data_IF_860605877956
#
_entry.id   IF_860605877956
#
_cell.length_a   1.000
_cell.length_b   1.000
_cell.length_c   1.000
_cell.angle_alpha   90.00
_cell.angle_beta   90.00
_cell.angle_gamma   90.00
#
_symmetry.space_group_name_H-M   'P 1'
#
loop_
_entity.id
_entity.type
_entity.pdbx_description
1 polymer ?
#
# COMPACT_ATOMS: atom_id res chain seq x y z
N UNK A 1 15.06 3.37 -12.07
CA UNK A 1 14.44 2.61 -11.31
C UNK A 1 15.11 1.26 -10.63
N UNK A 2 16.01 0.77 -10.76
CA UNK A 2 17.29 0.47 -10.81
C UNK A 2 18.42 0.96 -9.84
N UNK A 3 18.19 2.56 -10.05
CA UNK A 3 19.36 3.04 -9.42
C UNK A 3 18.66 3.64 -7.84
N UNK A 4 17.25 3.21 -7.42
CA UNK A 4 16.39 3.48 -6.56
C UNK A 4 17.33 2.93 -5.20
N UNK A 5 17.87 2.04 -5.48
CA UNK A 5 18.56 1.68 -4.18
C UNK A 5 19.49 2.17 -3.59
N UNK A 6 20.83 2.68 -4.48
CA UNK A 6 21.76 3.76 -4.43
C UNK A 6 21.10 4.65 -4.10
N UNK A 7 20.27 5.42 -4.92
CA UNK A 7 20.17 6.69 -4.70
C UNK A 7 18.91 7.04 -3.44
N UNK A 8 18.22 5.87 -2.75
CA UNK A 8 17.15 6.17 -2.06
C UNK A 8 17.34 6.98 -0.58
N UNK A 9 18.65 7.38 -0.27
CA UNK A 9 18.58 7.82 0.96
C UNK A 9 19.73 9.32 1.01
N UNK A 10 19.91 10.00 -0.52
CA UNK A 10 19.83 10.90 -0.99
C UNK A 10 18.57 11.76 -1.69
N UNK A 11 17.70 10.77 -2.08
CA UNK A 11 17.28 11.29 -2.98
C UNK A 11 15.23 11.31 -2.65
N UNK A 12 14.45 12.17 -3.09
CA UNK A 12 12.99 12.29 -2.36
C UNK A 12 13.07 12.74 -1.29
N UNK A 13 11.28 13.19 -1.13
CA UNK A 13 10.98 14.28 0.04
C UNK A 13 10.38 12.93 0.61
N UNK A 14 11.00 12.77 1.97
CA UNK A 14 10.28 11.94 3.21
C UNK A 14 8.71 12.12 2.82
N UNK A 15 7.59 11.08 2.77
CA UNK A 15 6.37 10.94 3.56
C UNK A 15 6.29 10.71 4.78
N UNK A 16 6.65 9.64 4.82
CA UNK A 16 7.09 8.76 6.48
C UNK A 16 8.05 8.14 6.70
N UNK A 17 8.72 8.25 7.85
CA UNK A 17 10.10 8.00 8.66
C UNK A 17 9.58 7.09 10.25
N UNK A 18 9.37 5.96 10.19
CA UNK A 18 9.07 4.77 11.26
C UNK A 18 9.76 3.87 11.20
N UNK A 19 8.82 2.56 11.19
CA UNK A 19 9.39 1.63 11.36
C UNK A 19 9.76 0.94 9.90
N UNK A 20 8.91 1.84 8.35
CA UNK A 20 9.43 1.85 7.48
C UNK A 20 9.18 3.35 7.02
N UNK A 21 10.95 3.46 5.74
CA UNK A 21 10.96 4.85 5.28
C UNK A 21 9.83 4.89 3.68
N UNK A 22 9.19 6.12 3.71
CA UNK A 22 8.45 6.35 2.78
C UNK A 22 8.86 7.71 1.84
N UNK A 23 9.00 7.25 1.01
CA UNK A 23 9.79 8.49 0.35
C UNK A 23 9.08 8.73 -1.42
N UNK A 24 8.73 10.14 -1.36
CA UNK A 24 8.00 10.17 -3.10
C UNK A 24 9.28 11.01 -3.42
N UNK A 25 9.38 10.44 -4.84
CA UNK A 25 10.65 10.81 -5.72
C UNK A 25 10.11 10.54 -7.05
N UNK A 26 10.41 11.85 -8.40
CA UNK A 26 9.75 12.28 -9.40
C UNK A 26 10.77 11.36 -10.63
N UNK A 27 10.39 10.67 -11.02
CA UNK A 27 10.87 9.89 -12.00
C UNK A 27 10.08 10.42 -13.59
N UNK A 28 10.96 11.05 -13.99
CA UNK A 28 10.86 11.84 -15.38
C UNK A 28 9.03 12.79 -15.21
N UNK A 29 7.93 12.23 -15.74
CA UNK A 29 7.07 12.83 -15.95
C UNK A 29 6.05 12.43 -14.65
N UNK A 30 6.13 11.20 -14.15
CA UNK A 30 5.38 10.27 -13.29
C UNK A 30 6.34 11.04 -11.90
N UNK A 31 5.27 11.02 -10.51
CA UNK A 31 5.87 10.69 -9.18
C UNK A 31 5.37 9.14 -8.52
N UNK A 32 6.55 8.79 -8.25
CA UNK A 32 6.29 7.40 -7.48
C UNK A 32 6.51 7.81 -5.56
N UNK A 33 5.80 6.50 -4.95
CA UNK A 33 6.06 6.41 -3.43
C UNK A 33 7.01 5.53 -3.44
N UNK A 34 8.21 5.27 -2.83
CA UNK A 34 9.30 3.91 -2.71
C UNK A 34 9.31 3.70 -1.32
N UNK A 35 8.91 2.75 -0.98
CA UNK A 35 8.51 2.42 0.41
C UNK A 35 9.83 1.11 0.59
N UNK A 36 10.65 1.56 1.34
CA UNK A 36 11.75 0.78 2.26
C UNK A 36 11.50 0.21 3.41
N UNK A 37 11.63 -0.94 3.08
CA UNK A 37 11.59 -2.10 4.19
C UNK A 37 12.33 -2.10 5.13
N UNK A 38 12.63 -2.45 6.46
CA UNK A 38 13.92 -2.45 7.40
C UNK A 38 14.39 -3.90 7.39
N UNK A 39 15.28 -3.88 7.31
CA UNK A 39 16.37 -5.52 7.05
C UNK A 39 15.43 -6.04 8.59
N UNK A 40 15.31 -7.51 7.96
CA UNK A 40 14.91 -8.57 9.07
C UNK A 40 16.20 -8.97 9.75
N UNK A 41 15.51 -9.36 10.94
CA UNK A 41 16.38 -9.76 11.47
C UNK A 41 16.96 -11.34 11.10
N UNK A 42 17.82 -11.62 11.58
CA UNK A 42 19.15 -12.49 10.66
C UNK A 42 17.90 -13.89 10.75
N UNK A 43 17.18 -14.12 11.54
CA UNK A 43 16.02 -15.55 11.83
C UNK A 43 14.69 -15.62 10.61
N UNK A 44 14.62 -14.22 10.39
CA UNK A 44 13.31 -13.93 9.28
C UNK A 44 14.27 -13.86 8.34
N UNK A 45 15.10 -13.15 7.88
CA UNK A 45 16.09 -13.16 6.22
C UNK A 45 16.39 -14.55 5.86
N UNK A 46 16.68 -15.43 6.84
CA UNK A 46 16.78 -17.13 6.26
C UNK A 46 15.12 -17.18 5.86
N UNK A 47 14.29 -17.08 6.26
CA UNK A 47 12.96 -17.46 6.31
C UNK A 47 12.28 -16.66 5.14
N UNK A 48 12.58 -15.27 4.66
CA UNK A 48 12.40 -14.38 3.97
C UNK A 48 12.93 -15.16 2.28
N UNK A 49 14.26 -15.42 2.42
CA UNK A 49 15.10 -15.75 1.04
C UNK A 49 14.69 -17.22 1.14
N UNK A 50 14.21 -17.91 1.43
CA UNK A 50 13.85 -19.34 1.45
C UNK A 50 12.31 -19.86 1.17
N UNK A 51 12.11 -19.57 2.03
CA UNK A 51 10.30 -20.19 1.99
C UNK A 51 9.37 -19.01 2.55
N UNK A 52 9.40 -17.71 2.30
CA UNK A 52 8.26 -16.78 1.98
C UNK A 52 8.85 -15.67 1.60
N UNK A 53 7.56 -14.96 0.81
CA UNK A 53 7.56 -14.04 -0.11
C UNK A 53 8.07 -12.52 1.31
N UNK A 54 8.84 -11.43 0.11
CA UNK A 54 9.53 -10.42 0.96
C UNK A 54 8.20 -9.74 1.37
N UNK A 55 8.45 -8.36 1.86
CA UNK A 55 6.66 -7.51 2.24
C UNK A 55 6.60 -6.90 0.82
N UNK A 56 8.00 -6.57 0.29
CA UNK A 56 7.98 -5.56 -1.05
C UNK A 56 7.03 -6.58 -2.32
N UNK A 57 7.85 -8.08 -2.13
CA UNK A 57 6.96 -8.68 -3.39
C UNK A 57 5.58 -8.70 -2.95
N UNK A 58 5.52 -9.27 -2.05
CA UNK A 58 3.86 -9.18 -1.05
C UNK A 58 2.87 -7.94 -1.72
N UNK A 59 3.85 -6.73 -1.28
CA UNK A 59 3.04 -5.37 -1.52
C UNK A 59 2.77 -5.62 -3.07
N UNK A 60 3.68 -5.68 -4.01
CA UNK A 60 3.48 -5.76 -5.26
C UNK A 60 2.37 -6.93 -5.86
N UNK A 61 2.71 -7.96 -5.43
CA UNK A 61 1.46 -9.31 -5.76
C UNK A 61 -0.02 -8.98 -5.03
N UNK A 62 0.16 -8.18 -4.08
CA UNK A 62 -1.53 -7.70 -3.75
C UNK A 62 -1.60 -6.70 -4.57
N UNK A 63 -1.07 -5.39 -4.63
CA UNK A 63 -1.67 -4.39 -5.32
C UNK A 63 -2.18 -4.97 -6.54
N UNK A 64 -1.74 -6.29 -7.37
CA UNK A 64 -1.98 -6.27 -8.67
C UNK A 64 -3.20 -7.10 -8.58
N UNK A 65 -3.73 -7.98 -7.44
CA UNK A 65 -4.61 -9.20 -7.26
C UNK A 65 -5.71 -7.94 -6.70
N UNK A 66 -5.64 -6.66 -5.97
CA UNK A 66 -6.52 -5.57 -5.26
C UNK A 66 -7.21 -5.65 -6.78
N UNK A 67 -6.53 -4.74 -7.66
CA UNK A 67 -6.87 -4.15 -8.99
C UNK A 67 -7.70 -5.25 -10.11
N UNK A 68 -7.12 -6.65 -10.39
CA UNK A 68 -7.95 -7.26 -10.68
C UNK A 68 -9.27 -7.80 -10.70
N UNK A 69 -9.50 -7.33 -8.90
CA UNK A 69 -11.18 -7.26 -8.34
C UNK A 69 -11.82 -6.23 -8.45
N UNK A 70 -10.82 -5.34 -9.20
CA UNK A 70 -11.30 -3.97 -9.80
C UNK A 70 -11.87 -2.93 -8.11
N UNK A 71 -11.05 -3.23 -7.53
CA UNK A 71 -10.81 -2.28 -6.34
C UNK A 71 -9.39 -1.31 -6.64
N UNK A 72 -9.36 0.14 -6.48
CA UNK A 72 -8.42 0.69 -6.43
C UNK A 72 -7.59 0.90 -5.22
N UNK A 73 -5.78 1.13 -5.65
CA UNK A 73 -4.40 1.02 -4.72
C UNK A 73 -3.53 1.61 -5.74
N UNK A 74 -2.89 1.92 -5.45
CA UNK A 74 -1.71 3.07 -5.84
C UNK A 74 -1.06 2.44 -6.49
N UNK A 75 -1.32 2.41 -8.61
CA UNK A 75 -0.39 1.56 -9.40
C UNK A 75 1.02 1.17 -9.02
N UNK A 76 1.52 -0.45 -8.90
CA UNK A 76 2.55 -1.09 -8.23
C UNK A 76 3.52 -0.65 -9.98
N UNK A 77 4.53 0.12 -9.45
CA UNK A 77 5.00 -0.01 -10.66
C UNK A 77 6.59 -0.77 -10.38
N UNK A 78 7.09 -0.78 -9.60
CA UNK A 78 8.32 -2.67 -9.27
C UNK A 78 8.13 -2.75 -7.76
N UNK A 79 9.24 -3.95 -7.72
CA UNK A 79 10.01 -4.46 -6.18
C UNK A 79 11.01 -4.62 -6.82
N UNK A 80 11.64 -4.15 -6.00
CA UNK A 80 13.70 -4.36 -6.08
C UNK A 80 14.16 -5.21 -4.53
N UNK A 81 14.51 -6.39 -4.47
CA UNK A 81 15.19 -7.18 -3.39
C UNK A 81 16.58 -7.11 -3.77
N UNK A 82 17.11 -6.40 -2.41
CA UNK A 82 18.75 -7.10 -2.53
C UNK A 82 19.23 -7.87 -1.82
N UNK A 83 19.72 -8.80 -1.90
CA UNK A 83 20.87 -9.91 -1.27
C UNK A 83 22.50 -9.79 -0.90
N UNK A 84 22.58 -10.00 0.15
CA UNK A 84 24.01 -10.25 1.09
C UNK A 84 24.40 -11.49 1.43
N UNK A 85 25.21 -11.64 1.07
CA UNK A 85 25.64 -13.34 0.88
C UNK A 85 24.44 -14.27 1.26
N UNK A 86 23.56 -14.41 0.11
CA UNK A 86 22.49 -15.06 -0.27
C UNK A 86 21.81 -15.33 0.69
N UNK A 87 21.17 -13.93 1.28
CA UNK A 87 20.44 -13.71 2.70
C UNK A 87 19.64 -11.99 2.03
N UNK A 88 18.30 -12.61 2.26
CA UNK A 88 17.14 -10.91 1.63
C UNK A 88 17.97 -10.07 3.01
N UNK A 89 18.32 -8.37 2.24
CA UNK A 89 19.47 -7.52 3.15
C UNK A 89 18.37 -6.96 3.15
N UNK A 90 17.79 -5.68 1.72
CA UNK A 90 16.46 -4.53 1.85
C UNK A 90 15.78 -5.01 0.70
N UNK A 91 14.37 -4.57 0.75
CA UNK A 91 13.80 -4.78 0.01
C UNK A 91 12.72 -3.46 -0.09
N UNK A 92 12.15 -3.03 -1.63
CA UNK A 92 11.68 -1.72 -1.80
C UNK A 92 10.23 -2.59 -2.49
N UNK A 93 9.36 -1.54 -2.22
CA UNK A 93 8.57 -1.65 -2.93
C UNK A 93 7.99 0.15 -3.75
N UNK A 94 7.68 -0.43 -4.85
CA UNK A 94 7.58 1.16 -5.78
C UNK A 94 6.07 1.34 -6.64
N UNK A 95 5.45 2.48 -6.13
CA UNK A 95 4.29 2.61 -6.93
C UNK A 95 3.71 4.26 -7.30
N UNK A 96 3.01 4.20 -7.79
CA UNK A 96 2.62 5.70 -8.27
C UNK A 96 1.98 6.25 -7.26
N UNK A 97 2.18 7.60 -6.87
CA UNK A 97 1.81 8.47 -5.97
C UNK A 97 0.77 8.52 -6.27
N UNK A 98 -0.04 8.21 -5.32
CA UNK A 98 -1.29 8.59 -4.44
C UNK A 98 -1.57 10.21 -4.06
N UNK A 99 -2.43 10.89 -4.58
CA UNK A 99 -3.21 12.38 -3.74
C UNK A 99 -4.09 12.52 -3.18
N UNK A 100 -4.64 11.43 -3.01
CA UNK A 100 -5.72 11.35 -1.68
C UNK A 100 -5.34 11.36 -0.26
N UNK A 101 -6.29 11.73 -0.04
CA UNK A 101 -6.42 12.21 1.32
C UNK A 101 -7.12 10.45 2.50
N UNK A 102 -5.96 10.73 3.32
CA UNK A 102 -6.30 9.36 4.53
C UNK A 102 -8.04 9.26 5.21
N UNK A 103 -8.61 8.49 5.14
CA UNK A 103 -10.09 8.58 5.77
C UNK A 103 -9.81 9.02 7.23
N UNK A 104 -8.72 9.08 7.69
CA UNK A 104 -7.95 9.84 8.97
C UNK A 104 -9.15 10.62 9.46
N UNK A 105 -9.40 11.59 8.34
CA UNK A 105 -9.94 12.98 8.14
C UNK A 105 -11.31 12.67 8.99
N UNK A 106 -11.64 11.58 8.80
CA UNK A 106 -13.17 11.27 9.27
C UNK A 106 -13.45 10.87 10.85
N UNK A 107 -12.16 10.62 11.41
CA UNK A 107 -11.98 9.68 12.90
C UNK A 107 -12.07 10.82 13.64
N UNK A 108 -12.80 12.43 13.16
CA UNK A 108 -12.80 13.44 14.15
C UNK A 108 -14.23 13.14 15.19
N UNK A 109 -15.58 12.40 14.74
CA UNK A 109 -16.49 11.87 15.46
C UNK A 109 -17.36 12.73 14.78
N UNK A 110 -17.39 13.38 13.58
CA UNK A 110 -18.56 14.34 13.42
C UNK A 110 -19.02 13.31 11.65
N UNK A 111 -20.54 13.06 12.24
CA UNK A 111 -20.76 12.89 11.36
C UNK A 111 -21.81 14.19 10.27
N UNK A 112 -22.36 15.04 11.04
CA UNK A 112 -22.78 16.37 10.33
C UNK A 112 -21.80 16.85 9.09
N UNK A 113 -22.47 16.68 7.82
CA UNK A 113 -21.61 17.51 6.82
C UNK A 113 -20.62 16.11 6.07
N UNK A 114 -20.81 15.08 7.09
CA UNK A 114 -19.52 13.59 6.44
C UNK A 114 -20.60 12.45 6.27
N UNK A 115 -21.86 12.74 6.00
CA UNK A 115 -22.82 11.37 5.96
C UNK A 115 -22.98 10.78 4.71
N UNK A 116 -22.40 11.78 3.62
CA UNK A 116 -21.89 11.39 2.22
C UNK A 116 -20.98 10.36 2.08
N UNK A 117 -20.04 10.96 2.36
CA UNK A 117 -18.54 10.36 2.51
C UNK A 117 -18.58 8.97 3.69
N UNK A 118 -18.92 8.94 5.06
CA UNK A 118 -19.38 7.64 5.46
C UNK A 118 -19.93 6.69 5.09
N UNK A 119 -21.45 7.06 4.43
CA UNK A 119 -21.76 6.12 3.68
C UNK A 119 -21.17 5.77 2.28
N UNK A 120 -20.55 6.40 1.73
CA UNK A 120 -19.69 5.73 0.50
C UNK A 120 -18.44 4.98 1.06
N UNK A 121 -17.90 5.40 2.34
CA UNK A 121 -17.15 4.50 2.90
C UNK A 121 -17.64 3.21 3.31
N UNK A 122 -18.88 3.21 3.94
CA UNK A 122 -19.22 1.61 4.77
C UNK A 122 -19.72 0.76 3.42
N UNK A 123 -20.17 1.52 2.46
CA UNK A 123 -20.11 0.42 0.97
C UNK A 123 -19.08 0.17 0.35
N UNK A 124 -18.24 1.00 0.32
CA UNK A 124 -16.41 0.56 -0.01
C UNK A 124 -16.42 -0.90 0.58
N UNK A 125 -16.40 -0.47 2.17
CA UNK A 125 -15.87 -1.35 3.35
C UNK A 125 -16.70 -2.82 2.77
N UNK A 126 -18.04 -2.88 2.25
CA UNK A 126 -19.22 -3.86 2.56
C UNK A 126 -18.14 -4.21 1.34
N UNK A 127 -18.47 -3.67 0.24
CA UNK A 127 -18.01 -4.39 -1.20
C UNK A 127 -17.02 -5.43 -1.20
N UNK A 128 -15.53 -4.47 -0.63
CA UNK A 128 -14.42 -5.63 -0.56
C UNK A 128 -14.43 -6.95 -0.01
N UNK A 129 -15.09 -6.43 1.45
CA UNK A 129 -14.92 -7.75 2.52
C UNK A 129 -16.11 -8.89 1.42
N UNK A 130 -17.40 -8.30 0.45
CA UNK A 130 -17.76 -9.43 -0.35
C UNK A 130 -17.04 -9.82 -1.56
N UNK A 131 -16.36 -9.04 -1.58
CA UNK A 131 -15.14 -9.42 -3.00
C UNK A 131 -14.01 -10.73 -2.08
N UNK A 132 -14.20 -10.80 -0.95
CA UNK A 132 -13.06 -11.99 -0.27
C UNK A 132 -12.07 -10.96 0.20
N UNK A 133 -11.76 -9.92 0.23
CA UNK A 133 -10.65 -9.32 -0.17
C UNK A 133 -10.15 -8.44 1.71
N UNK A 134 -10.01 -8.90 2.94
CA UNK A 134 -9.28 -8.78 4.04
C UNK A 134 -8.02 -8.08 4.04
N UNK A 135 -8.08 -6.64 4.46
CA UNK A 135 -6.77 -6.36 4.89
C UNK A 135 -6.61 -6.15 6.15
N UNK A 136 -5.48 -7.53 6.42
CA UNK A 136 -5.51 -7.45 7.88
C UNK A 136 -4.60 -6.27 8.45
N UNK A 137 -4.34 -5.02 8.28
CA UNK A 137 -4.02 -3.73 9.14
C UNK A 137 -4.86 -2.44 8.30
N UNK A 138 -6.50 -2.75 7.97
CA UNK A 138 -7.26 -2.31 7.76
C UNK A 138 -7.38 -0.67 9.11
N UNK A 139 -6.90 -0.07 8.76
CA UNK A 139 -6.67 1.34 9.77
C UNK A 139 -6.93 2.94 8.93
N UNK A 140 -7.53 3.76 9.16
CA UNK A 140 -7.68 4.86 8.83
C UNK A 140 -6.32 5.42 7.63
N UNK A 141 -5.23 5.09 8.31
CA UNK A 141 -4.25 5.63 7.65
C UNK A 141 -3.55 4.82 6.51
N UNK A 142 -4.49 3.63 6.40
CA UNK A 142 -4.02 2.13 5.50
C UNK A 142 -5.33 2.55 3.97
N UNK A 143 -6.41 4.03 4.04
CA UNK A 143 -7.06 3.75 3.34
C UNK A 143 -6.98 5.29 2.82
N UNK A 144 -7.19 5.70 1.30
CA UNK A 144 -6.77 7.19 0.70
C UNK A 144 -8.48 7.12 0.34
N UNK A 145 -9.09 8.58 0.07
CA UNK A 145 -10.34 9.10 -0.07
C UNK A 145 -9.91 9.62 -1.14
N UNK A 146 -10.57 9.51 -2.03
CA UNK A 146 -10.79 10.88 -3.47
C UNK A 146 -12.07 11.31 -3.70
N UNK A 147 -12.63 12.62 -4.35
CA UNK A 147 -13.59 12.84 -4.53
C UNK A 147 -13.53 13.07 -5.77
N UNK A 148 -13.94 13.33 -6.46
CA UNK A 148 -14.26 13.75 -8.01
C UNK A 148 -15.21 15.14 -8.39
N UNK A 149 -15.32 15.79 -9.57
CA UNK A 149 -15.99 16.85 -9.84
C UNK A 149 -17.56 16.61 -9.56
N UNK A 150 -17.86 15.49 -9.89
CA UNK A 150 -19.34 14.87 -9.16
C UNK A 150 -19.40 14.78 -8.49
N UNK A 151 -19.10 15.24 -6.58
CA UNK A 151 -19.04 14.93 -5.24
C UNK A 151 -18.91 13.10 -5.59
N UNK A 152 -18.90 12.61 -5.61
CA UNK A 152 -18.71 11.20 -5.83
C UNK A 152 -17.26 10.97 -5.22
N UNK A 153 -17.09 10.01 -4.19
CA UNK A 153 -16.41 9.62 -3.29
C UNK A 153 -15.66 8.41 -3.88
N UNK A 154 -14.84 7.44 -3.96
CA UNK A 154 -13.91 6.60 -4.46
C UNK A 154 -12.62 6.53 -3.06
N UNK A 155 -12.15 5.20 -3.11
CA UNK A 155 -11.29 4.52 -2.12
C UNK A 155 -10.12 4.01 -2.26
N UNK A 156 -8.67 3.81 -2.43
CA UNK A 156 -7.71 3.38 -2.59
C UNK A 156 -6.96 3.05 -1.18
N UNK A 157 -6.87 1.78 -1.37
CA UNK A 157 -5.93 0.88 -0.46
C UNK A 157 -4.53 0.50 -0.36
N UNK A 158 -3.57 1.22 0.54
CA UNK A 158 -2.44 1.25 0.12
C UNK A 158 -1.57 0.39 2.14
N UNK A 159 -0.56 0.05 1.92
CA UNK A 159 0.47 -0.88 2.76
C UNK A 159 -0.36 -2.04 2.68
N UNK A 160 -0.73 -2.55 1.46
CA UNK A 160 -1.13 -3.90 1.29
C UNK A 160 -0.68 -5.28 1.51
N UNK A 161 0.71 -4.90 2.01
CA UNK A 161 1.74 -5.99 2.48
C UNK A 161 0.83 -7.10 3.49
N UNK A 162 -0.01 -6.97 3.66
CA UNK A 162 -0.66 -7.76 5.02
C UNK A 162 -2.46 -7.89 4.57
N UNK A 163 -2.58 -8.51 3.67
CA UNK A 163 -3.80 -8.86 2.82
C UNK A 163 -3.75 -10.25 2.96
N UNK A 164 -5.56 -10.60 2.93
CA UNK A 164 -5.70 -11.96 3.22
C UNK A 164 -7.19 -12.33 2.23
N UNK A 165 -7.41 -12.93 0.89
CA UNK A 165 -7.68 -13.86 -0.25
C UNK A 165 -9.11 -14.83 0.12
N UNK A 166 -9.79 -14.35 0.04
CA UNK A 166 -10.34 -15.32 0.36
C UNK A 166 -11.11 -16.09 -1.08
N UNK A 167 -10.62 -17.67 -1.18
CA UNK A 167 -11.40 -18.08 -2.44
C UNK A 167 -12.95 -18.28 -1.97
N UNK A 168 -14.04 -17.77 -2.55
CA UNK A 168 -15.19 -17.86 -2.14
C UNK A 168 -15.56 -17.76 -0.67
N UNK A 169 -16.29 -16.89 -0.31
CA UNK A 169 -17.15 -16.97 1.13
C UNK A 169 -18.50 -17.52 0.24
N UNK A 170 -18.38 -18.71 1.13
CA UNK A 170 -19.48 -19.88 1.08
C UNK A 170 -20.67 -19.24 2.23
N UNK A 171 -21.67 -18.09 1.41
CA UNK A 171 -22.26 -17.75 1.87
C UNK A 171 -23.83 -18.81 2.72
#
# INVERSE_FOLDING_TARGET
IEEIPRSFQEKGDVVYDGRNVLKRIGLGSIDVVVKSFKKPHIINRVVYSFFRQSKAERSYIYSMEIQQHGFDTPEPVAMIEQFQSGLLSHSYYICCYDGGETVRSLMDGKVEGNEDKLSAFARYTAALHQAGILHLDYSPGNILIHQNDANEYSFSLVDVNRMQLLSDIDC
#
